data_IF_256215579530
#
_entry.id   IF_256215579530
#
_cell.length_a   1.000
_cell.length_b   1.000
_cell.length_c   1.000
_cell.angle_alpha   90.00
_cell.angle_beta   90.00
_cell.angle_gamma   90.00
#
_symmetry.space_group_name_H-M   'P 1'
#
loop_
_entity.id
_entity.type
_entity.pdbx_description
1 polymer ?
#
# COMPACT_ATOMS: atom_id res chain seq x y z
N UNK A 1 -15.89 -34.12 10.73
CA UNK A 1 -15.61 -33.43 9.54
C UNK A 1 -15.20 -32.21 10.06
N UNK A 2 -13.54 -32.14 9.95
CA UNK A 2 -13.43 -30.77 9.27
C UNK A 2 -12.68 -30.55 8.60
N UNK A 3 -13.07 -30.00 7.45
CA UNK A 3 -12.07 -29.46 6.05
C UNK A 3 -11.35 -28.44 6.55
N UNK A 4 -9.72 -29.12 6.54
CA UNK A 4 -8.49 -28.67 6.39
C UNK A 4 -8.38 -28.30 5.02
N UNK A 5 -8.72 -26.30 4.83
CA UNK A 5 -8.12 -25.18 3.78
C UNK A 5 -6.81 -25.05 4.06
N UNK A 6 -6.03 -26.09 3.98
CA UNK A 6 -4.51 -25.81 3.77
C UNK A 6 -4.24 -24.37 2.79
N UNK A 7 -4.67 -23.12 2.84
CA UNK A 7 -4.55 -22.44 1.93
C UNK A 7 -3.09 -21.56 2.46
N UNK A 8 -1.91 -21.67 2.31
CA UNK A 8 -0.65 -20.68 2.47
C UNK A 8 -1.71 -19.46 1.98
N UNK A 9 -2.20 -18.69 2.61
CA UNK A 9 -2.36 -17.07 2.45
C UNK A 9 -1.08 -16.47 2.18
N UNK A 10 -0.79 -16.56 0.95
CA UNK A 10 0.55 -16.68 0.32
C UNK A 10 0.26 -14.48 0.59
N UNK A 11 0.50 -13.75 1.30
CA UNK A 11 0.87 -12.34 1.90
C UNK A 11 1.48 -11.69 0.91
N UNK A 12 -0.05 -11.41 -0.28
CA UNK A 12 0.48 -9.99 -1.63
C UNK A 12 1.62 -8.62 -0.43
N UNK A 13 2.52 -8.56 -0.90
CA UNK A 13 2.94 -7.50 -0.38
C UNK A 13 3.18 -6.64 -1.74
N UNK A 14 2.80 -5.30 -1.61
CA UNK A 14 3.46 -4.33 -2.65
C UNK A 14 4.40 -3.38 -2.82
N UNK A 15 5.46 -3.80 -3.65
CA UNK A 15 7.08 -2.95 -3.28
C UNK A 15 7.39 -2.41 -4.16
N UNK A 16 7.96 -0.94 -3.34
CA UNK A 16 8.26 -0.21 -4.12
C UNK A 16 8.95 0.67 -3.49
N UNK A 17 9.42 1.84 -4.50
CA UNK A 17 10.55 2.79 -3.87
C UNK A 17 10.38 4.29 -4.18
N UNK A 18 10.63 4.95 -3.08
CA UNK A 18 10.24 6.67 -3.50
C UNK A 18 11.69 7.57 -3.06
N UNK A 19 11.90 8.01 -3.75
CA UNK A 19 12.82 9.29 -3.39
C UNK A 19 14.16 8.50 -2.70
N UNK A 20 14.63 7.12 -3.38
CA UNK A 20 15.41 6.17 -2.53
C UNK A 20 14.57 5.48 -1.55
N UNK A 21 13.89 5.54 -0.86
CA UNK A 21 13.38 5.02 0.39
C UNK A 21 12.46 3.81 0.13
N UNK A 22 12.83 2.80 0.04
CA UNK A 22 11.87 1.65 0.03
C UNK A 22 11.05 1.19 0.84
N UNK A 23 9.25 1.07 0.28
CA UNK A 23 8.26 1.17 0.93
C UNK A 23 7.86 -0.63 0.57
N UNK A 24 7.25 -1.64 1.91
CA UNK A 24 6.65 -2.43 1.88
C UNK A 24 5.51 -2.64 2.46
N UNK A 25 4.57 -2.74 1.97
CA UNK A 25 3.30 -2.80 2.22
C UNK A 25 2.66 -4.17 2.29
N UNK A 26 1.73 -4.41 3.15
CA UNK A 26 0.63 -5.44 2.95
C UNK A 26 -1.02 -5.40 2.69
N UNK A 27 -1.51 -6.09 2.43
CA UNK A 27 -3.31 -6.50 1.92
C UNK A 27 -3.72 -5.48 3.21
N UNK A 28 -2.94 -6.11 4.83
CA UNK A 28 -3.29 -5.07 5.64
C UNK A 28 -3.00 -3.79 6.18
N UNK A 29 -2.05 -3.35 5.39
CA UNK A 29 -1.57 -1.68 5.96
C UNK A 29 -2.14 -0.96 5.15
N UNK A 30 -3.12 -1.37 4.00
CA UNK A 30 -3.32 -0.27 2.87
C UNK A 30 -4.73 -0.67 1.72
N UNK A 31 -5.56 0.11 2.07
CA UNK A 31 -6.76 -0.51 1.15
C UNK A 31 -6.38 -0.11 -0.60
N UNK A 32 -6.51 -1.39 -1.32
CA UNK A 32 -6.22 -1.53 -2.76
C UNK A 32 -6.89 0.04 -3.47
N UNK A 33 -7.80 0.65 -3.13
CA UNK A 33 -8.49 2.38 -3.42
C UNK A 33 -7.37 3.48 -3.71
N UNK A 34 -6.50 2.96 -2.40
CA UNK A 34 -5.63 4.05 -1.63
C UNK A 34 -4.84 4.59 -2.85
N UNK A 35 -5.06 5.59 -3.49
CA UNK A 35 -4.10 6.54 -4.93
C UNK A 35 -2.42 6.57 -3.96
N UNK A 36 -1.03 6.82 -4.99
CA UNK A 36 -0.51 7.22 -4.69
C UNK A 36 -0.27 8.59 -3.80
N UNK A 37 -1.21 9.55 -4.46
CA UNK A 37 -0.71 10.78 -4.03
C UNK A 37 -1.37 10.46 -2.49
N UNK A 38 -2.50 9.62 -2.04
CA UNK A 38 -3.00 9.68 -1.00
C UNK A 38 -1.80 9.05 0.19
N UNK A 39 -1.50 8.01 -0.43
CA UNK A 39 -0.23 7.81 -0.01
C UNK A 39 1.17 8.55 0.95
N UNK A 40 1.73 9.09 -0.12
CA UNK A 40 2.44 9.86 0.04
C UNK A 40 2.28 11.29 1.17
N UNK A 41 1.12 12.06 0.79
CA UNK A 41 0.65 12.93 1.65
C UNK A 41 0.01 12.43 3.10
N UNK A 42 -0.33 10.71 3.27
CA UNK A 42 -0.86 10.64 5.00
C UNK A 42 0.18 9.47 5.28
N UNK A 43 0.96 8.75 4.21
CA UNK A 43 1.60 7.47 4.78
C UNK A 43 3.26 7.98 4.76
N UNK A 44 3.22 8.74 4.39
CA UNK A 44 5.34 9.56 4.40
C UNK A 44 4.65 10.81 5.42
N UNK A 45 5.89 11.45 5.10
CA UNK A 45 6.80 12.94 5.79
C UNK A 45 6.82 14.18 4.45
N UNK A 46 6.64 13.17 3.17
CA UNK A 46 6.21 13.91 1.90
C UNK A 46 5.27 14.41 1.70
N UNK A 47 5.44 15.86 2.76
CA UNK A 47 4.22 16.54 2.76
C UNK A 47 4.05 17.66 1.39
N UNK A 48 5.02 17.94 0.75
CA UNK A 48 5.04 18.97 -0.43
C UNK A 48 3.85 19.00 -1.22
N UNK A 49 3.78 17.44 -1.78
CA UNK A 49 2.68 16.97 -2.99
C UNK A 49 1.21 17.54 -3.17
N UNK A 50 1.65 17.90 -4.01
CA UNK A 50 0.19 18.65 -4.19
C UNK A 50 -1.28 17.85 -5.14
N UNK A 51 -2.25 18.21 -4.94
CA UNK A 51 -3.86 18.06 -5.29
C UNK A 51 -4.26 19.10 -5.93
N UNK A 52 -4.64 19.05 -6.79
CA UNK A 52 -5.26 20.53 -8.12
C UNK A 52 -6.61 19.99 -8.64
N UNK A 53 -6.94 19.30 -9.67
CA UNK A 53 -8.12 18.44 -10.45
C UNK A 53 -8.46 17.02 -9.97
N UNK A 54 -7.41 15.95 -9.50
CA UNK A 54 -7.37 14.63 -8.96
C UNK A 54 -8.28 14.03 -10.29
N UNK A 55 -8.46 14.34 -11.07
CA UNK A 55 -9.25 13.76 -12.32
C UNK A 55 -8.41 13.07 -13.33
#
# INVERSE_FOLDING_TARGET
MGEVSGGETKQSSLVFAVNGKRFELFESDIHPSTTLLEFLRSHTHFKSVKLGCGE
#
